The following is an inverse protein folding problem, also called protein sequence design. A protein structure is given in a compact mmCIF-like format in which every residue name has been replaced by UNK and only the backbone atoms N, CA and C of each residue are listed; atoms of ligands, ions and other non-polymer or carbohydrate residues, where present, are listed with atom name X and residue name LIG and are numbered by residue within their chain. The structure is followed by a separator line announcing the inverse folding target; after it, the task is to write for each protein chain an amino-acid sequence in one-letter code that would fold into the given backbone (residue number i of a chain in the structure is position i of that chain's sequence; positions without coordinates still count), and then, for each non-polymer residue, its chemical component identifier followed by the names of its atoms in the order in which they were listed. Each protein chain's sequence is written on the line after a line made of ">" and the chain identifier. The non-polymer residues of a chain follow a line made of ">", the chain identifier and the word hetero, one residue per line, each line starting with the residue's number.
data_IF_772738640001
#
_entry.id   IF_772738640001
#
_cell.length_a   1.000
_cell.length_b   1.000
_cell.length_c   1.000
_cell.angle_alpha   90.00
_cell.angle_beta   90.00
_cell.angle_gamma   90.00
#
_symmetry.space_group_name_H-M   'P 1'
#
loop_
_entity.id
_entity.type
_entity.pdbx_description
1 polymer ?
#
# COMPACT_ATOMS: atom_id res chain seq x y z
N UNK A 1 42.73 -7.67 -28.61
CA UNK A 1 41.72 -6.93 -27.16
C UNK A 1 40.48 -7.13 -27.72
N UNK A 2 39.35 -7.49 -26.96
CA UNK A 2 38.25 -8.00 -27.32
C UNK A 2 36.88 -6.79 -26.26
N UNK A 3 36.82 -5.86 -27.40
CA UNK A 3 35.62 -4.73 -26.62
C UNK A 3 34.45 -5.55 -25.87
N UNK A 4 34.82 -5.24 -24.48
CA UNK A 4 33.45 -5.36 -23.49
C UNK A 4 32.75 -4.45 -23.51
N UNK A 5 31.88 -4.40 -24.30
CA UNK A 5 30.84 -3.89 -24.31
C UNK A 5 29.99 -4.34 -23.21
N UNK A 6 29.83 -3.25 -22.15
CA UNK A 6 29.48 -3.29 -21.05
C UNK A 6 27.73 -3.21 -21.13
N UNK A 7 27.23 -4.29 -21.60
CA UNK A 7 25.67 -5.22 -21.45
C UNK A 7 25.31 -5.19 -20.38
N UNK A 8 24.78 -3.66 -19.70
CA UNK A 8 23.97 -3.28 -18.70
C UNK A 8 23.06 -5.07 -18.58
N UNK A 9 23.62 -5.58 -17.76
CA UNK A 9 22.71 -6.94 -17.21
C UNK A 9 21.47 -6.21 -16.32
N UNK A 10 20.47 -6.78 -16.51
CA UNK A 10 19.64 -6.53 -15.79
C UNK A 10 19.99 -6.54 -14.49
N UNK A 11 19.60 -5.90 -13.13
CA UNK A 11 20.08 -5.62 -11.92
C UNK A 11 19.59 -7.53 -11.66
N UNK A 12 20.38 -8.07 -11.10
CA UNK A 12 20.05 -9.80 -10.30
C UNK A 12 19.21 -9.69 -9.50
N UNK A 13 18.22 -8.83 -9.34
CA UNK A 13 17.36 -8.37 -8.20
C UNK A 13 16.01 -7.34 -9.05
N UNK A 14 16.18 -7.72 -10.25
CA UNK A 14 15.00 -6.81 -11.39
C UNK A 14 13.27 -7.34 -11.30
N UNK A 15 13.42 -8.66 -11.22
CA UNK A 15 12.45 -9.06 -10.70
C UNK A 15 11.85 -9.14 -9.13
N UNK A 16 12.84 -9.11 -8.30
CA UNK A 16 12.31 -8.52 -7.25
C UNK A 16 11.78 -6.84 -7.30
N UNK A 17 12.63 -5.90 -7.67
CA UNK A 17 12.20 -4.93 -7.64
C UNK A 17 10.93 -4.61 -8.10
N UNK A 18 10.54 -5.35 -9.18
CA UNK A 18 9.02 -5.63 -9.73
C UNK A 18 8.08 -5.90 -8.83
N UNK A 19 8.48 -6.89 -8.14
CA UNK A 19 7.58 -7.66 -7.23
C UNK A 19 7.30 -6.61 -5.69
N UNK A 20 8.45 -5.92 -5.35
CA UNK A 20 8.23 -4.99 -4.44
C UNK A 20 7.55 -3.84 -4.87
N UNK A 21 7.40 -3.04 -6.25
CA UNK A 21 6.49 -1.95 -6.72
C UNK A 21 5.55 -2.99 -6.86
N UNK A 22 4.78 -3.42 -7.15
CA UNK A 22 3.34 -4.37 -7.79
C UNK A 22 2.74 -4.76 -6.40
N UNK A 23 3.71 -4.99 -4.75
CA UNK A 23 3.07 -5.31 -3.76
C UNK A 23 2.55 -3.99 -3.24
N UNK A 24 3.14 -2.40 -3.42
CA UNK A 24 2.42 -1.70 -2.71
C UNK A 24 1.33 -0.90 -3.03
N UNK A 25 0.93 -1.06 -4.26
CA UNK A 25 0.05 -0.91 -5.11
C UNK A 25 -1.93 -0.79 -4.36
N UNK A 26 -1.33 0.24 -2.91
CA UNK A 26 -2.99 0.04 -2.56
C UNK A 26 -3.08 1.55 -1.81
N UNK A 27 -4.22 1.98 -1.07
CA UNK A 27 -4.70 3.04 0.00
C UNK A 27 -3.64 3.19 0.74
N UNK A 28 -2.40 3.90 1.16
CA UNK A 28 -2.36 3.80 2.44
C UNK A 28 -2.55 4.27 3.26
N UNK A 29 -3.68 3.21 4.29
CA UNK A 29 -4.32 3.82 5.26
C UNK A 29 -3.47 3.77 6.45
N UNK A 30 -3.30 4.85 7.32
CA UNK A 30 -2.75 4.69 8.41
C UNK A 30 -3.49 3.70 9.70
N UNK A 31 -3.08 3.16 10.50
CA UNK A 31 -4.42 2.36 11.42
C UNK A 31 -4.77 3.64 12.60
N UNK A 32 -4.59 4.71 12.94
CA UNK A 32 -5.35 5.77 13.15
C UNK A 32 -6.47 6.53 12.36
N UNK A 33 -6.42 6.73 11.24
CA UNK A 33 -7.77 6.58 10.31
C UNK A 33 -8.97 5.65 10.13
N UNK A 34 -8.31 4.17 9.92
CA UNK A 34 -9.34 2.83 10.77
C UNK A 34 -9.91 3.06 12.29
N UNK A 35 -9.29 3.29 12.86
CA UNK A 35 -9.48 3.77 14.45
C UNK A 35 -10.93 5.02 14.21
N UNK A 36 -10.56 5.97 13.79
CA UNK A 36 -11.35 6.95 13.79
C UNK A 36 -12.51 7.12 12.84
N UNK A 37 -12.41 6.12 11.60
CA UNK A 37 -13.40 6.06 10.71
C UNK A 37 -14.63 4.67 11.65
N UNK A 38 -13.72 3.81 12.18
CA UNK A 38 -14.58 2.89 13.27
C UNK A 38 -15.59 3.68 14.50
N UNK A 39 -15.09 4.71 15.17
CA UNK A 39 -15.54 5.26 15.92
C UNK A 39 -17.14 6.03 15.64
N UNK A 40 -16.71 7.23 14.25
CA UNK A 40 -17.35 7.43 13.81
C UNK A 40 -19.15 6.60 13.45
N UNK A 41 -18.44 5.54 12.94
CA UNK A 41 -19.60 4.88 12.68
C UNK A 41 -20.12 4.40 13.64
N UNK A 42 -19.60 3.88 14.57
CA UNK A 42 -20.41 3.66 15.96
C UNK A 42 -21.05 4.49 16.82
N UNK A 43 -21.03 6.01 16.32
CA UNK A 43 -21.53 7.22 17.05
C UNK A 43 -22.54 7.08 16.46
N UNK A 44 -22.57 6.86 14.92
CA UNK A 44 -23.76 7.55 14.00
C UNK A 44 -24.77 6.35 14.18
N UNK A 45 -24.25 5.40 14.39
CA UNK A 45 -25.60 4.16 14.74
C UNK A 45 -26.25 4.33 15.77
N UNK A 46 -25.34 4.61 16.95
CA UNK A 46 -25.96 5.19 18.59
C UNK A 46 -27.05 6.42 18.02
N UNK A 47 -26.21 7.02 17.37
CA UNK A 47 -27.43 8.54 17.06
C UNK A 47 -28.73 8.39 16.51
N UNK A 48 -28.10 7.18 15.17
CA UNK A 48 -29.68 6.66 15.08
C UNK A 48 -30.24 5.63 15.77
N UNK A 49 -29.82 5.10 16.04
CA UNK A 49 -30.96 3.59 17.39
C UNK A 49 -31.54 4.75 18.36
N UNK A 50 -30.78 5.63 18.58
CA UNK A 50 -31.47 6.81 19.79
C UNK A 50 -32.67 7.74 19.44
N UNK A 51 -32.09 8.11 18.06
CA UNK A 51 -33.18 9.53 17.67
C UNK A 51 -34.63 8.70 16.86
N UNK A 52 -34.92 7.16 16.64
CA UNK A 52 -35.77 6.24 16.06
C UNK A 52 -36.49 6.33 17.66
#
# INVERSE_FOLDING_TARGET
>A
MAKKDKKTLPPSGAGLVRYFEEETKGPKLTPEQVVVMSLILAVFCLVLRFSG
#
